data_IF_193933829195
#
_entry.id   IF_193933829195
#
_cell.length_a   1.000
_cell.length_b   1.000
_cell.length_c   1.000
_cell.angle_alpha   90.00
_cell.angle_beta   90.00
_cell.angle_gamma   90.00
#
_symmetry.space_group_name_H-M   'P 1'
#
loop_
_entity.id
_entity.type
_entity.pdbx_description
1 polymer ?
#
# COMPACT_ATOMS: atom_id res chain seq x y z
N UNK A 1 24.28 -22.97 -21.86
CA UNK A 1 24.73 -22.07 -21.49
C UNK A 1 23.97 -21.33 -19.94
N UNK A 2 24.40 -21.61 -18.60
CA UNK A 2 23.94 -20.62 -17.64
C UNK A 2 24.66 -19.53 -17.71
N UNK A 3 23.71 -18.27 -17.70
CA UNK A 3 23.77 -16.76 -17.29
C UNK A 3 24.23 -16.68 -15.64
N UNK A 4 25.15 -16.40 -15.00
CA UNK A 4 24.97 -16.27 -13.67
C UNK A 4 23.76 -15.36 -13.29
N UNK A 5 23.36 -15.62 -12.40
CA UNK A 5 21.83 -14.76 -11.35
C UNK A 5 22.55 -13.56 -11.12
N UNK A 6 23.49 -13.07 -11.07
CA UNK A 6 24.04 -11.79 -10.54
C UNK A 6 24.01 -10.54 -11.88
N UNK A 7 23.81 -11.53 -12.42
CA UNK A 7 23.57 -10.77 -13.80
C UNK A 7 22.24 -10.04 -14.47
N UNK A 8 21.27 -11.39 -13.93
CA UNK A 8 19.73 -11.15 -14.25
C UNK A 8 19.11 -10.17 -13.34
N UNK A 9 19.41 -9.88 -12.44
CA UNK A 9 18.36 -9.81 -10.58
C UNK A 9 19.60 -8.26 -9.84
N UNK A 10 18.96 -7.42 -9.88
CA UNK A 10 19.65 -6.14 -9.10
C UNK A 10 20.33 -6.46 -8.06
N UNK A 11 19.91 -7.58 -7.13
CA UNK A 11 20.37 -7.48 -5.58
C UNK A 11 19.70 -9.26 -5.33
N UNK A 12 19.67 -9.91 -4.69
CA UNK A 12 19.39 -10.67 -4.09
C UNK A 12 19.21 -10.93 -2.53
N UNK A 13 17.97 -11.24 -1.45
CA UNK A 13 17.67 -10.85 -0.26
C UNK A 13 16.60 -12.61 0.55
N UNK A 14 16.50 -12.24 1.31
CA UNK A 14 16.12 -13.50 1.99
C UNK A 14 15.08 -12.57 2.69
N UNK A 15 13.63 -12.63 2.94
CA UNK A 15 12.52 -12.10 3.08
C UNK A 15 11.98 -13.08 4.38
N UNK A 16 12.16 -12.80 5.58
CA UNK A 16 11.84 -13.87 6.84
C UNK A 16 10.92 -13.57 7.54
N UNK A 17 9.77 -14.23 7.67
CA UNK A 17 7.89 -14.17 8.27
C UNK A 17 8.59 -14.36 9.40
N UNK A 18 9.58 -14.87 10.53
CA UNK A 18 10.00 -15.28 11.41
C UNK A 18 9.17 -16.82 11.95
N UNK A 19 8.57 -16.92 13.01
CA UNK A 19 7.44 -17.78 13.01
C UNK A 19 5.89 -17.60 12.64
N UNK A 20 5.78 -16.52 12.12
CA UNK A 20 4.20 -16.20 11.19
C UNK A 20 4.39 -16.82 10.29
N UNK A 21 4.18 -18.15 10.31
CA UNK A 21 3.94 -18.72 8.98
C UNK A 21 2.12 -18.47 8.08
N UNK A 22 1.40 -17.79 9.08
CA UNK A 22 0.41 -17.02 8.11
C UNK A 22 1.02 -15.70 7.18
N UNK A 23 1.68 -15.25 7.90
CA UNK A 23 1.81 -13.82 6.96
C UNK A 23 2.98 -14.56 5.58
N UNK A 24 3.93 -15.39 5.89
CA UNK A 24 4.60 -16.14 4.78
C UNK A 24 3.76 -16.50 3.65
N UNK A 25 2.66 -17.31 4.01
CA UNK A 25 1.15 -17.89 3.33
C UNK A 25 1.11 -16.79 2.60
N UNK A 26 0.48 -15.31 3.69
CA UNK A 26 -0.05 -14.26 2.75
C UNK A 26 0.88 -13.75 1.44
N UNK A 27 2.09 -13.42 1.86
CA UNK A 27 3.16 -12.78 1.08
C UNK A 27 3.42 -13.81 -0.17
N UNK A 28 3.28 -14.96 -0.69
CA UNK A 28 3.53 -16.25 -1.52
C UNK A 28 1.59 -15.68 -2.27
N UNK A 29 0.66 -15.73 -1.66
CA UNK A 29 -0.57 -16.22 -1.87
C UNK A 29 -1.13 -14.43 -2.91
N UNK A 30 -0.57 -13.68 -2.15
CA UNK A 30 -0.79 -11.88 -2.47
C UNK A 30 -0.29 -11.21 -3.77
N UNK A 31 1.00 -12.06 -3.73
CA UNK A 31 1.98 -11.67 -4.40
C UNK A 31 2.54 -10.36 -3.71
N UNK A 32 2.66 -10.23 -2.92
CA UNK A 32 3.65 -9.15 -1.73
C UNK A 32 4.36 -9.47 -0.96
N UNK A 33 5.50 -8.66 -0.43
CA UNK A 33 6.78 -8.76 0.36
C UNK A 33 6.79 -7.04 0.92
N UNK A 34 6.41 -6.96 2.01
CA UNK A 34 6.72 -6.32 3.30
C UNK A 34 8.23 -6.01 3.99
N UNK A 35 9.06 -4.64 4.11
CA UNK A 35 9.60 -4.55 4.52
C UNK A 35 9.74 -3.93 6.11
N UNK A 36 10.23 -3.98 7.18
CA UNK A 36 10.32 -3.02 8.17
C UNK A 36 11.27 -1.73 7.90
N UNK A 37 12.25 -2.00 7.35
CA UNK A 37 12.96 -1.07 6.63
C UNK A 37 13.09 -0.71 4.84
N UNK A 38 13.48 0.66 4.77
CA UNK A 38 13.65 1.34 3.39
C UNK A 38 14.95 1.11 3.00
N UNK A 39 15.35 -0.95 2.30
CA UNK A 39 16.31 -1.40 1.77
C UNK A 39 15.86 -2.28 0.79
N UNK A 40 15.20 -2.18 -0.05
CA UNK A 40 14.70 -2.95 -1.15
C UNK A 40 14.46 -2.37 -2.64
N UNK A 41 14.68 -2.58 -3.19
CA UNK A 41 14.70 -2.07 -4.50
C UNK A 41 14.03 -3.11 -5.52
N UNK A 42 13.30 -1.98 -6.81
CA UNK A 42 12.81 -2.77 -7.74
C UNK A 42 13.78 -3.78 -8.55
N UNK A 43 13.07 -4.69 -8.89
CA UNK A 43 14.17 -5.98 -9.34
C UNK A 43 15.43 -6.89 -8.91
N UNK A 44 14.82 -6.77 -7.06
CA UNK A 44 15.62 -7.55 -6.46
C UNK A 44 14.96 -9.12 -6.40
N UNK A 45 15.19 -10.01 -6.33
CA UNK A 45 15.18 -10.92 -6.13
C UNK A 45 15.28 -11.47 -4.69
N UNK A 46 13.87 -11.88 -3.98
CA UNK A 46 13.47 -12.54 -2.93
C UNK A 46 13.17 -13.57 -2.69
N UNK A 47 13.69 -14.52 -2.00
CA UNK A 47 13.47 -15.75 -1.10
C UNK A 47 12.45 -15.35 0.18
N UNK A 48 11.64 -16.19 -0.11
CA UNK A 48 10.27 -16.19 0.88
C UNK A 48 10.82 -17.61 2.63
N UNK A 49 11.11 -16.73 3.76
CA UNK A 49 11.63 -17.86 4.47
C UNK A 49 10.80 -17.82 5.44
N UNK A 50 10.76 -19.06 6.38
CA UNK A 50 9.76 -19.10 7.47
C UNK A 50 10.16 -20.00 8.34
N UNK A 51 10.15 -19.87 10.03
CA UNK A 51 10.37 -20.76 10.26
C UNK A 51 9.52 -21.89 10.95
N UNK A 52 9.59 -23.16 10.80
CA UNK A 52 8.47 -24.32 10.61
C UNK A 52 9.02 -25.41 11.36
N UNK A 53 9.01 -26.08 12.46
CA UNK A 53 9.60 -26.95 13.05
C UNK A 53 10.94 -27.47 13.62
N UNK A 54 11.40 -25.46 14.10
CA UNK A 54 12.68 -25.08 14.09
C UNK A 54 13.58 -24.98 13.19
N UNK A 55 13.05 -24.95 11.98
CA UNK A 55 14.15 -24.80 11.04
C UNK A 55 13.53 -23.86 10.06
N UNK A 56 14.60 -23.30 9.57
CA UNK A 56 14.41 -21.55 8.82
C UNK A 56 14.65 -22.60 7.15
N UNK A 57 12.83 -22.45 6.82
CA UNK A 57 12.43 -23.46 5.57
C UNK A 57 12.40 -21.71 4.38
N UNK A 58 12.91 -22.16 3.15
CA UNK A 58 12.40 -21.49 2.00
C UNK A 58 11.46 -22.35 0.85
N UNK A 59 9.86 -21.52 0.85
CA UNK A 59 9.03 -22.63 -0.50
C UNK A 59 9.26 -21.84 -1.20
N UNK A 60 9.83 -20.09 -1.85
CA UNK A 60 9.04 -19.51 -2.69
C UNK A 60 10.36 -18.40 -2.94
N UNK A 61 9.99 -17.83 -4.16
CA UNK A 61 10.95 -16.47 -4.35
C UNK A 61 10.21 -15.98 -5.54
N UNK A 62 10.78 -14.59 -5.71
CA UNK A 62 10.09 -13.62 -6.58
C UNK A 62 10.77 -12.43 -6.81
N UNK A 63 10.49 -11.17 -7.98
CA UNK A 63 11.26 -10.53 -8.42
C UNK A 63 10.45 -9.43 -7.90
N UNK A 64 10.56 -8.47 -6.99
CA UNK A 64 10.28 -6.94 -6.53
C UNK A 64 9.72 -6.40 -7.47
N UNK A 65 8.82 -6.08 -8.12
CA UNK A 65 8.61 -5.05 -9.06
C UNK A 65 7.91 -3.54 -9.14
N UNK A 66 7.18 -3.37 -7.88
CA UNK A 66 6.51 -2.15 -7.88
C UNK A 66 6.02 -1.99 -6.76
N UNK A 67 5.78 -0.61 -6.06
CA UNK A 67 5.95 -0.54 -4.53
C UNK A 67 4.38 -0.25 -4.62
N UNK A 68 3.76 -0.27 -3.57
CA UNK A 68 2.18 -1.05 -3.26
C UNK A 68 2.22 -0.64 -1.99
N UNK A 69 0.95 -0.07 -1.36
CA UNK A 69 0.24 0.14 -0.24
C UNK A 69 -0.54 -0.81 -0.14
N UNK A 70 -1.11 -1.89 -0.60
CA UNK A 70 -1.69 -2.91 -0.11
C UNK A 70 -0.56 -3.79 0.54
N UNK A 71 -1.47 -4.00 1.78
CA UNK A 71 -0.80 -4.83 2.33
C UNK A 71 -1.59 -6.10 3.63
N UNK A 72 -1.74 -7.00 2.99
CA UNK A 72 -2.74 -7.80 3.57
C UNK A 72 -2.60 -8.63 4.98
N UNK A 73 -1.45 -8.09 5.42
CA UNK A 73 -1.34 -8.43 7.08
C UNK A 73 -1.68 -7.33 7.99
N UNK A 74 -2.06 -8.11 9.78
CA UNK A 74 -2.45 -7.44 10.66
C UNK A 74 -1.96 -6.81 11.18
N UNK A 75 -0.33 -7.07 10.84
CA UNK A 75 0.65 -6.10 11.50
C UNK A 75 1.50 -5.36 10.55
N UNK A 76 0.51 -4.73 9.48
CA UNK A 76 0.70 -4.36 8.31
C UNK A 76 0.81 -2.52 8.79
N UNK A 77 1.71 -2.08 9.73
CA UNK A 77 1.75 -0.63 10.13
C UNK A 77 3.40 -0.81 10.36
N UNK A 78 4.13 -2.57 10.69
CA UNK A 78 5.17 -2.62 11.01
C UNK A 78 6.03 -2.67 9.35
N UNK A 79 5.75 -2.53 8.65
CA UNK A 79 6.24 -2.77 7.22
C UNK A 79 5.89 -1.20 6.29
N UNK A 80 6.96 -0.29 6.38
CA UNK A 80 7.35 1.05 5.74
C UNK A 80 7.28 0.93 4.67
N UNK A 81 7.59 0.05 3.99
CA UNK A 81 7.62 -0.49 2.68
C UNK A 81 7.25 -1.61 1.98
N UNK A 82 6.82 -1.28 1.30
CA UNK A 82 6.11 -3.12 0.07
C UNK A 82 5.65 -2.97 -1.36
N UNK A 83 5.91 -4.12 -1.78
CA UNK A 83 6.15 -4.58 -3.17
C UNK A 83 5.25 -5.41 -3.78
N UNK A 84 4.91 -5.05 -4.89
CA UNK A 84 4.33 -6.05 -5.65
C UNK A 84 5.39 -7.13 -6.28
N UNK A 85 5.26 -8.44 -6.03
CA UNK A 85 5.90 -9.55 -6.56
C UNK A 85 5.70 -9.81 -8.20
N UNK A 86 6.54 -10.08 -8.78
CA UNK A 86 6.05 -10.42 -10.25
C UNK A 86 6.97 -12.21 -10.55
N UNK A 87 6.68 -12.75 -11.55
CA UNK A 87 7.40 -13.98 -11.63
C UNK A 87 7.65 -14.68 -10.32
N UNK A 88 7.17 -15.40 -9.75
CA UNK A 88 6.86 -16.12 -8.52
C UNK A 88 6.95 -17.42 -8.30
N UNK A 89 8.09 -18.08 -8.02
CA UNK A 89 8.53 -18.96 -8.33
C UNK A 89 8.11 -20.17 -7.23
N UNK A 90 7.89 -21.38 -7.21
CA UNK A 90 7.54 -22.37 -6.11
C UNK A 90 8.73 -23.56 -6.07
N UNK A 91 8.97 -24.16 -4.62
CA UNK A 91 9.51 -24.90 -4.30
C UNK A 91 9.24 -26.12 -3.47
N UNK A 92 9.38 -27.07 -3.61
CA UNK A 92 10.00 -28.03 -2.40
C UNK A 92 10.28 -27.30 -1.14
N UNK A 93 9.71 -26.83 0.40
CA UNK A 93 10.43 -26.35 1.18
C UNK A 93 11.69 -26.91 1.52
N UNK A 94 13.18 -26.06 1.62
CA UNK A 94 14.14 -26.65 2.09
C UNK A 94 14.50 -25.58 3.08
N UNK A 95 15.81 -26.37 3.98
CA UNK A 95 16.33 -25.68 5.13
C UNK A 95 17.55 -24.31 4.47
N UNK A 96 17.18 -23.21 5.27
CA UNK A 96 17.92 -22.50 4.56
C UNK A 96 19.56 -22.79 5.21
N UNK A 97 19.64 -23.75 6.08
CA UNK A 97 20.78 -24.05 6.77
C UNK A 97 22.01 -24.76 5.85
N UNK A 98 21.67 -25.01 4.66
CA UNK A 98 22.72 -25.15 3.64
C UNK A 98 23.61 -24.29 3.30
N UNK A 99 23.32 -22.90 3.80
CA UNK A 99 23.98 -21.55 4.00
C UNK A 99 25.35 -21.46 5.20
N UNK A 100 25.07 -22.54 5.61
CA UNK A 100 26.31 -22.21 6.39
C UNK A 100 27.44 -23.03 6.48
N UNK A 101 27.54 -24.05 5.18
CA UNK A 101 28.55 -24.11 4.17
C UNK A 101 29.25 -22.87 3.73
N UNK A 102 28.93 -22.08 3.72
CA UNK A 102 29.68 -20.86 3.53
C UNK A 102 29.76 -20.04 4.40
N UNK A 103 28.56 -19.18 5.01
CA UNK A 103 28.68 -18.74 6.36
C UNK A 103 29.28 -18.78 7.56
N UNK A 104 29.22 -20.09 7.30
CA UNK A 104 29.98 -20.75 9.22
C UNK A 104 28.45 -20.55 10.01
N UNK A 105 29.21 -20.41 11.20
CA UNK A 105 28.08 -20.32 12.48
C UNK A 105 27.34 -19.15 12.47
N UNK A 106 27.44 -18.54 11.68
CA UNK A 106 26.50 -16.80 11.65
C UNK A 106 26.26 -16.87 10.38
N UNK A 107 26.23 -17.81 9.06
CA UNK A 107 25.19 -17.82 8.54
C UNK A 107 23.51 -16.93 8.29
N UNK A 108 22.78 -17.54 9.61
CA UNK A 108 21.82 -16.88 10.09
C UNK A 108 21.58 -15.27 9.77
N UNK A 109 22.60 -14.73 10.75
CA UNK A 109 22.51 -13.38 11.14
C UNK A 109 23.02 -12.78 9.53
N UNK A 110 23.94 -13.12 8.84
CA UNK A 110 24.76 -12.79 7.69
C UNK A 110 23.71 -12.59 6.45
N UNK A 111 22.94 -13.62 6.58
CA UNK A 111 22.38 -14.00 5.20
C UNK A 111 20.89 -13.61 5.58
N UNK A 112 19.94 -13.82 6.43
CA UNK A 112 18.55 -13.84 6.52
C UNK A 112 18.07 -12.35 7.36
N UNK A 113 18.89 -12.34 8.72
CA UNK A 113 18.42 -11.10 9.45
C UNK A 113 18.50 -9.17 8.77
N UNK A 114 16.79 -8.61 9.08
CA UNK A 114 16.51 -8.14 8.39
C UNK A 114 16.38 -7.85 6.77
N UNK A 115 16.49 -8.81 6.36
CA UNK A 115 16.90 -9.30 4.72
C UNK A 115 17.07 -8.57 4.10
N UNK A 116 19.00 -7.59 4.56
CA UNK A 116 19.73 -7.51 3.84
C UNK A 116 19.92 -7.73 2.67
N UNK A 117 20.30 -7.15 1.20
CA UNK A 117 21.12 -7.18 0.52
C UNK A 117 22.66 -9.18 0.72
N UNK A 118 22.49 -9.85 0.29
CA UNK A 118 23.71 -10.96 -0.20
C UNK A 118 24.47 -10.30 -0.97
N UNK A 119 25.77 -10.23 -0.57
CA UNK A 119 27.24 -10.20 -1.52
C UNK A 119 27.40 -10.80 -1.82
N UNK A 120 27.40 -11.99 -0.93
CA UNK A 120 28.53 -13.15 -1.21
C UNK A 120 27.89 -14.30 -2.54
N UNK A 121 29.08 -13.59 -3.39
CA UNK A 121 28.30 -14.50 -4.96
C UNK A 121 28.29 -16.32 -4.83
N UNK A 122 28.75 -16.91 -3.74
CA UNK A 122 28.91 -18.30 -3.76
C UNK A 122 27.53 -18.62 -2.78
N UNK A 123 27.38 -17.74 -2.09
CA UNK A 123 25.81 -18.18 -1.33
C UNK A 123 24.56 -17.86 -2.19
N UNK A 124 24.76 -16.89 -2.94
CA UNK A 124 23.32 -16.64 -4.10
C UNK A 124 23.56 -17.95 -5.10
N UNK A 125 24.70 -18.46 -5.43
CA UNK A 125 24.97 -19.68 -6.57
C UNK A 125 24.08 -20.49 -5.85
N UNK A 126 24.86 -20.92 -4.64
CA UNK A 126 24.67 -22.44 -4.07
C UNK A 126 22.75 -22.16 -3.63
N UNK A 127 22.38 -20.85 -3.24
CA UNK A 127 20.86 -20.73 -2.95
C UNK A 127 19.96 -21.18 -3.91
N UNK A 128 20.38 -20.71 -5.12
CA UNK A 128 19.67 -20.86 -6.63
C UNK A 128 19.69 -22.39 -6.59
N UNK A 129 20.75 -23.13 -6.64
CA UNK A 129 21.02 -23.84 -6.99
C UNK A 129 20.06 -25.21 -6.29
N UNK A 130 20.25 -24.74 -5.26
CA UNK A 130 19.20 -25.87 -4.10
C UNK A 130 17.68 -25.60 -4.37
N UNK A 131 17.37 -24.29 -4.68
CA UNK A 131 15.92 -23.93 -5.10
C UNK A 131 15.53 -24.48 -6.61
N UNK A 132 16.31 -23.98 -7.39
CA UNK A 132 16.08 -24.60 -8.73
C UNK A 132 15.69 -26.58 -8.57
N UNK A 133 16.68 -27.37 -8.00
CA UNK A 133 16.38 -28.81 -7.34
C UNK A 133 15.59 -28.68 -7.05
N UNK A 134 14.84 -28.10 -6.40
CA UNK A 134 13.70 -28.38 -5.67
C UNK A 134 12.42 -27.61 -5.66
N UNK A 135 12.54 -26.99 -7.36
CA UNK A 135 11.57 -26.48 -7.94
C UNK A 135 10.11 -27.33 -8.27
N UNK A 136 8.97 -26.51 -8.12
CA UNK A 136 7.98 -27.06 -8.33
C UNK A 136 7.12 -26.22 -9.22
N UNK A 137 5.65 -26.61 -9.40
CA UNK A 137 4.88 -25.99 -10.37
C UNK A 137 4.11 -25.43 -9.47
N UNK A 138 3.13 -25.77 -8.29
CA UNK A 138 2.37 -25.70 -7.23
C UNK A 138 3.13 -25.34 -6.01
N UNK A 139 1.80 -24.27 -5.87
CA UNK A 139 2.17 -23.30 -3.77
C UNK A 139 2.15 -24.90 -3.25
N UNK A 140 2.56 -24.57 -2.10
CA UNK A 140 2.59 -25.73 -1.02
C UNK A 140 2.47 -24.96 0.19
N UNK A 141 1.26 -25.06 0.96
CA UNK A 141 0.62 -24.10 2.11
C UNK A 141 1.46 -24.52 3.29
N UNK A 142 2.22 -23.97 3.83
CA UNK A 142 2.59 -24.56 4.99
C UNK A 142 1.84 -24.40 6.03
N UNK A 143 0.97 -25.90 6.55
CA UNK A 143 -0.13 -25.65 7.52
C UNK A 143 0.45 -25.97 9.07
N UNK A 144 -0.39 -25.19 9.94
CA UNK A 144 0.27 -25.63 11.38
C UNK A 144 -0.79 -27.01 11.57
N UNK A 145 0.03 -28.03 11.22
CA UNK A 145 -1.06 -29.63 11.82
C UNK A 145 0.46 -30.39 12.08
N UNK A 146 0.48 -30.71 13.63
CA UNK A 146 1.45 -31.30 14.06
C UNK A 146 1.40 -31.57 15.83
N UNK A 147 0.68 -31.97 16.60
CA UNK A 147 0.83 -31.58 17.76
C UNK A 147 1.11 -30.74 19.21
N UNK A 148 -0.14 -30.76 20.25
CA UNK A 148 -0.13 -29.97 21.32
C UNK A 148 1.86 -30.23 21.90
N UNK A 149 2.29 -29.28 21.70
CA UNK A 149 3.77 -29.05 22.63
C UNK A 149 3.75 -28.94 24.23
N UNK A 150 3.82 -30.21 24.47
CA UNK A 150 3.86 -29.82 26.35
C UNK A 150 5.35 -29.01 26.61
N UNK A 151 4.86 -28.25 27.48
CA UNK A 151 5.64 -27.06 27.82
C UNK A 151 7.49 -27.77 28.24
N UNK A 152 7.80 -29.11 28.70
CA UNK A 152 8.68 -29.26 29.10
C UNK A 152 9.89 -29.57 28.04
N UNK A 153 10.64 -29.38 27.46
CA UNK A 153 11.59 -29.77 27.04
C UNK A 153 12.25 -28.92 25.75
N UNK A 154 12.85 -27.28 26.54
CA UNK A 154 13.68 -26.33 26.23
C UNK A 154 15.18 -27.01 26.31
N UNK A 155 16.07 -27.61 25.78
CA UNK A 155 17.20 -27.69 26.02
C UNK A 155 17.96 -27.98 24.34
N UNK A 156 17.79 -26.88 23.89
CA UNK A 156 18.78 -27.29 22.33
C UNK A 156 19.20 -25.97 21.92
N UNK A 157 20.45 -25.25 21.83
CA UNK A 157 20.84 -23.95 21.39
C UNK A 157 20.22 -23.82 20.20
N UNK A 158 19.52 -23.13 19.56
CA UNK A 158 18.90 -22.31 19.16
C UNK A 158 19.13 -21.16 18.67
N UNK A 159 19.66 -20.40 17.92
CA UNK A 159 19.76 -19.19 17.96
C UNK A 159 18.67 -19.03 17.53
N UNK A 160 17.77 -17.98 18.74
CA UNK A 160 16.52 -17.18 18.44
C UNK A 160 17.02 -16.14 17.25
N UNK A 161 16.90 -16.36 15.88
CA UNK A 161 16.59 -15.20 15.35
C UNK A 161 15.67 -14.19 15.74
N UNK A 162 15.89 -13.15 16.61
CA UNK A 162 15.18 -12.34 17.59
C UNK A 162 15.32 -11.01 16.47
N UNK A 163 14.42 -11.22 15.63
CA UNK A 163 14.48 -10.11 14.44
C UNK A 163 14.16 -9.04 15.45
N UNK A 164 14.24 -8.99 17.09
CA UNK A 164 14.08 -7.49 17.81
C UNK A 164 14.62 -7.91 18.86
N UNK A 165 16.14 -7.79 19.37
CA UNK A 165 16.62 -7.41 20.40
C UNK A 165 18.02 -7.37 20.20
N UNK A 166 18.63 -6.19 19.90
CA UNK A 166 20.45 -5.95 20.42
C UNK A 166 21.48 -6.09 19.38
N UNK A 167 20.64 -5.36 18.34
CA UNK A 167 22.15 -5.27 17.57
C UNK A 167 22.11 -4.65 16.40
N UNK A 168 21.42 -3.63 16.23
CA UNK A 168 21.67 -3.08 14.60
C UNK A 168 23.69 -2.63 14.48
N UNK A 169 24.30 -3.94 13.95
CA UNK A 169 25.42 -3.91 13.28
C UNK A 169 25.53 -2.66 12.36
N UNK A 170 25.67 -1.32 13.08
CA UNK A 170 26.18 0.05 12.52
C UNK A 170 27.90 -0.63 12.90
N UNK A 171 28.47 -0.87 11.60
CA UNK A 171 29.34 -0.63 11.64
C UNK A 171 29.67 0.35 11.65
N UNK A 172 30.77 0.59 12.34
CA UNK A 172 31.10 1.67 13.59
C UNK A 172 31.37 3.27 12.90
N UNK A 173 30.26 3.46 12.11
CA UNK A 173 30.19 4.84 11.51
C UNK A 173 29.34 5.50 12.39
N UNK A 174 30.18 6.66 12.59
CA UNK A 174 29.72 7.48 13.63
C UNK A 174 28.56 8.10 12.78
N UNK A 175 27.10 8.26 13.57
CA UNK A 175 26.47 8.82 13.16
C UNK A 175 26.38 10.10 13.41
N UNK A 176 26.06 11.01 11.79
CA UNK A 176 26.42 12.36 11.53
C UNK A 176 25.24 12.87 11.61
N UNK A 177 25.00 13.75 13.06
CA UNK A 177 23.59 14.35 13.39
C UNK A 177 23.83 15.72 12.23
N UNK A 178 23.30 15.62 11.09
CA UNK A 178 23.16 16.77 10.78
C UNK A 178 22.28 18.26 11.22
N UNK A 179 21.08 17.28 11.87
CA UNK A 179 20.31 18.41 12.46
C UNK A 179 19.48 18.12 13.00
N UNK A 180 18.16 18.37 13.81
CA UNK A 180 17.38 17.96 14.38
C UNK A 180 15.72 18.57 13.28
N UNK A 181 14.78 17.94 13.71
CA UNK A 181 13.32 18.08 13.04
C UNK A 181 12.42 18.57 14.16
N UNK A 182 11.97 19.98 14.06
CA UNK A 182 10.70 20.24 14.59
C UNK A 182 9.26 20.19 13.96
N UNK A 183 8.17 19.51 14.13
CA UNK A 183 6.88 19.65 13.60
C UNK A 183 5.99 20.59 14.11
N UNK A 184 5.94 21.47 12.85
CA UNK A 184 5.03 22.36 12.89
C UNK A 184 3.63 22.28 12.33
N UNK A 185 2.53 22.81 12.92
CA UNK A 185 1.61 22.79 12.27
C UNK A 185 1.25 23.40 11.19
N UNK A 186 0.09 22.85 10.81
CA UNK A 186 -0.45 23.53 9.44
C UNK A 186 -1.37 24.36 9.75
N UNK A 187 -1.75 25.44 8.99
CA UNK A 187 -2.26 26.76 9.06
C UNK A 187 -4.11 26.20 9.53
N UNK A 188 -4.43 25.63 8.61
CA UNK A 188 -5.87 24.86 8.28
C UNK A 188 -5.10 23.64 7.23
N UNK A 189 -6.42 23.04 6.54
CA UNK A 189 -6.77 22.39 5.12
C UNK A 189 -6.28 23.04 4.18
N UNK A 190 -7.04 24.13 3.70
CA UNK A 190 -6.61 25.25 2.24
C UNK A 190 -5.85 26.28 2.27
N UNK A 191 -5.18 27.11 3.56
CA UNK A 191 -4.37 28.02 2.92
C UNK A 191 -3.20 27.70 2.36
N UNK A 192 -2.86 28.96 1.22
CA UNK A 192 -2.37 28.91 0.44
C UNK A 192 -0.59 28.68 0.89
N UNK A 193 0.00 28.85 1.80
CA UNK A 193 0.72 28.58 1.89
C UNK A 193 1.55 27.47 3.20
N UNK A 194 0.69 27.75 3.64
CA UNK A 194 0.71 26.56 5.36
C UNK A 194 -0.23 25.59 5.26
N UNK A 195 -1.55 25.53 4.11
CA UNK A 195 -2.16 24.30 4.30
C UNK A 195 -1.80 23.00 3.67
N UNK A 196 -2.38 22.16 4.34
CA UNK A 196 -2.18 20.79 4.11
C UNK A 196 -2.61 20.67 2.97
N UNK A 197 -4.01 20.58 2.05
CA UNK A 197 -4.17 20.22 1.16
C UNK A 197 -3.26 21.09 -0.26
N UNK A 198 -2.85 22.34 -0.49
CA UNK A 198 -2.05 22.69 -1.28
C UNK A 198 -0.50 22.19 -1.43
N UNK A 199 0.00 22.23 -0.10
CA UNK A 199 1.20 21.40 -0.08
C UNK A 199 1.38 19.82 -0.41
N UNK A 200 0.24 18.99 0.03
CA UNK A 200 0.25 17.56 -0.16
C UNK A 200 0.16 17.31 -1.43
N UNK A 201 -1.18 18.46 -2.12
CA UNK A 201 -1.20 18.18 -3.77
C UNK A 201 -0.32 18.45 -4.71
N UNK A 202 0.66 19.42 -4.37
CA UNK A 202 1.77 19.98 -5.37
C UNK A 202 3.01 18.66 -5.18
N UNK A 203 3.17 18.22 -4.24
CA UNK A 203 4.12 17.26 -3.21
C UNK A 203 3.63 15.59 -3.94
N UNK A 204 2.27 15.69 -3.98
CA UNK A 204 1.69 14.04 -4.10
C UNK A 204 2.07 12.68 -4.27
N UNK A 205 2.92 12.85 -5.58
CA UNK A 205 3.48 11.78 -6.31
C UNK A 205 5.15 11.12 -5.03
N UNK A 206 6.06 12.71 -5.22
CA UNK A 206 7.01 12.67 -4.38
C UNK A 206 7.03 12.05 -2.94
N UNK A 207 5.45 12.40 -2.26
CA UNK A 207 5.20 11.99 -0.67
C UNK A 207 5.24 10.30 -1.12
N UNK A 208 3.80 9.96 -1.79
CA UNK A 208 3.41 8.77 -1.78
C UNK A 208 3.82 8.15 -3.17
N UNK A 209 4.80 7.61 -2.97
CA UNK A 209 5.87 6.90 -3.95
C UNK A 209 5.06 5.73 -4.04
N UNK A 210 4.13 4.85 -3.49
CA UNK A 210 3.34 3.81 -4.31
C UNK A 210 2.60 3.92 -5.14
N UNK A 211 1.81 5.61 -5.14
CA UNK A 211 1.10 5.83 -6.34
C UNK A 211 2.26 6.39 -7.21
N UNK A 212 2.45 5.22 -8.32
CA UNK A 212 2.92 5.86 -10.08
C UNK A 212 2.25 6.50 -10.69
N UNK A 213 2.73 7.36 -10.60
CA UNK A 213 2.38 8.76 -11.79
C UNK A 213 1.68 8.35 -13.09
N UNK A 214 2.60 6.93 -13.61
CA UNK A 214 2.45 6.21 -15.07
C UNK A 214 1.08 5.48 -15.11
N UNK A 215 0.67 5.03 -13.44
CA UNK A 215 -0.48 4.40 -13.48
C UNK A 215 -1.78 4.89 -12.49
N UNK A 216 -1.64 5.98 -12.24
CA UNK A 216 -2.17 7.15 -11.60
C UNK A 216 -2.98 8.21 -12.46
N UNK A 217 -3.59 9.09 -12.29
CA UNK A 217 -4.74 10.03 -12.82
C UNK A 217 -5.00 10.89 -11.34
N UNK A 218 -4.35 12.26 -10.86
CA UNK A 218 -4.97 12.68 -10.11
C UNK A 218 -6.01 14.39 -10.50
N UNK A 219 -7.13 14.06 -9.92
CA UNK A 219 -7.84 15.04 -9.81
C UNK A 219 -7.86 16.18 -9.08
N UNK A 220 -7.29 16.70 -8.52
CA UNK A 220 -7.46 17.74 -7.40
C UNK A 220 -8.04 18.91 -7.37
N UNK A 221 -9.74 18.86 -8.27
CA UNK A 221 -10.58 20.10 -8.39
C UNK A 221 -11.34 19.37 -7.60
N UNK A 222 -11.58 19.26 -6.09
CA UNK A 222 -12.69 18.87 -5.58
C UNK A 222 -14.00 19.59 -6.21
N UNK A 223 -14.19 21.00 -6.65
CA UNK A 223 -15.75 20.73 -6.71
C UNK A 223 -16.56 20.44 -8.03
N UNK A 224 -15.55 19.30 -9.12
CA UNK A 224 -16.11 18.77 -10.30
C UNK A 224 -17.09 17.82 -9.59
N UNK A 225 -16.97 17.20 -8.63
CA UNK A 225 -17.56 16.01 -8.00
C UNK A 225 -18.56 15.77 -7.16
N UNK A 226 -19.47 16.25 -7.26
CA UNK A 226 -20.22 16.52 -6.08
C UNK A 226 -21.06 15.01 -6.29
N UNK A 227 -22.21 14.75 -5.03
CA UNK A 227 -22.99 13.62 -5.21
C UNK A 227 -24.30 14.04 -5.52
N UNK A 228 -24.94 13.12 -6.03
CA UNK A 228 -26.49 13.82 -6.71
C UNK A 228 -27.41 13.74 -5.38
N UNK A 229 -27.95 14.93 -4.92
CA UNK A 229 -28.42 15.40 -3.74
C UNK A 229 -30.09 14.14 -3.80
N UNK A 230 -30.37 13.67 -2.30
CA UNK A 230 -31.73 12.94 -2.26
C UNK A 230 -33.02 14.83 -2.10
N UNK A 231 -33.44 14.58 -2.82
CA UNK A 231 -35.18 15.34 -2.51
C UNK A 231 -36.21 15.18 -1.64
N UNK A 232 -36.37 16.29 -1.00
CA UNK A 232 -37.12 16.35 -0.20
C UNK A 232 -38.80 16.26 -1.08
N UNK A 233 -40.07 15.91 -0.02
CA UNK A 233 -41.32 16.44 -0.31
C UNK A 233 -41.91 17.19 -1.11
N UNK A 234 -40.96 18.35 -0.98
CA UNK A 234 -40.64 19.73 -2.16
C UNK A 234 -40.17 20.05 -3.42
N UNK A 235 -39.55 18.48 -3.43
CA UNK A 235 -38.41 18.54 -4.29
C UNK A 235 -37.21 19.89 -4.28
N UNK A 236 -36.81 20.35 -3.16
CA UNK A 236 -35.83 20.68 -2.67
C UNK A 236 -34.45 19.76 -2.14
N UNK A 237 -33.37 20.21 -2.16
CA UNK A 237 -32.34 19.07 -2.06
C UNK A 237 -32.30 18.84 -0.23
N UNK A 238 -32.16 18.17 0.08
CA UNK A 238 -31.36 18.12 1.80
C UNK A 238 -30.52 18.30 1.68
N UNK A 239 -30.35 19.54 2.71
CA UNK A 239 -29.09 20.07 3.28
C UNK A 239 -28.37 18.57 4.23
N UNK A 240 -26.81 18.61 3.59
CA UNK A 240 -26.25 17.80 4.56
C UNK A 240 -25.96 16.52 4.00
N UNK A 241 -26.61 16.54 2.62
CA UNK A 241 -26.50 14.75 1.83
C UNK A 241 -25.88 14.41 1.12
N UNK A 242 -25.29 16.09 0.25
CA UNK A 242 -24.42 16.02 -1.12
C UNK A 242 -22.94 15.74 0.21
N UNK A 243 -21.78 15.36 -0.35
CA UNK A 243 -20.70 15.16 -0.19
C UNK A 243 -19.96 15.91 -1.65
N UNK A 244 -18.94 16.16 -1.57
CA UNK A 244 -18.14 16.39 -2.52
C UNK A 244 -16.69 16.17 -2.07
N UNK A 245 -15.47 15.58 -2.45
CA UNK A 245 -14.84 14.88 -2.14
C UNK A 245 -13.28 15.99 -2.41
N UNK A 246 -12.26 16.27 -1.78
CA UNK A 246 -11.34 17.47 -2.34
C UNK A 246 -10.74 17.06 -3.27
N UNK A 247 -10.34 15.97 -3.03
CA UNK A 247 -9.42 15.25 -4.57
C UNK A 247 -10.58 13.38 -4.96
N UNK A 248 -9.86 13.58 -6.62
CA UNK A 248 -10.52 12.42 -7.35
C UNK A 248 -9.11 11.70 -7.88
N UNK A 249 -8.70 10.88 -7.14
CA UNK A 249 -7.13 9.54 -7.24
C UNK A 249 -7.52 8.28 -8.27
N UNK A 250 -7.41 8.34 -9.60
CA UNK A 250 -8.16 6.89 -10.70
C UNK A 250 -6.21 6.47 -10.38
N UNK A 251 -6.90 5.31 -10.22
CA UNK A 251 -5.27 3.94 -10.29
C UNK A 251 -5.47 3.11 -11.11
N UNK A 252 -5.24 2.93 -11.92
CA UNK A 252 -4.39 1.46 -12.98
C UNK A 252 -3.92 0.39 -12.06
N UNK A 253 -4.54 -1.13 -12.67
CA UNK A 253 -3.73 -2.25 -12.09
C UNK A 253 -4.18 -3.29 -12.60
N UNK A 254 -4.00 -3.94 -13.62
CA UNK A 254 -3.78 -5.07 -14.30
C UNK A 254 -4.38 -6.38 -13.72
N UNK A 255 -3.34 -6.66 -12.48
CA UNK A 255 -3.22 -7.49 -12.11
C UNK A 255 -4.40 -7.77 -11.14
N UNK A 256 -5.25 -6.33 -10.50
CA UNK A 256 -6.18 -6.11 -9.69
C UNK A 256 -7.29 -7.29 -9.60
N UNK A 257 -7.34 -8.17 -8.63
CA UNK A 257 -8.42 -9.44 -8.10
C UNK A 257 -9.62 -8.54 -8.50
N UNK A 258 -10.46 -6.79 -8.38
CA UNK A 258 -11.40 -6.38 -7.95
C UNK A 258 -11.78 -6.20 -9.16
N UNK A 259 -11.24 -4.95 -9.86
CA UNK A 259 -11.51 -4.23 -10.99
C UNK A 259 -10.11 -3.79 -11.44
N UNK A 260 -9.78 -3.38 -13.16
CA UNK A 260 -8.39 -2.83 -13.37
C UNK A 260 -8.19 -1.46 -12.67
N UNK A 261 -9.76 -0.88 -12.10
CA UNK A 261 -9.42 0.90 -12.16
C UNK A 261 -9.90 0.42 -10.66
N UNK A 262 -9.44 1.34 -10.23
CA UNK A 262 -9.44 2.00 -8.75
C UNK A 262 -9.99 3.87 -8.35
N UNK A 263 -11.02 3.34 -8.10
CA UNK A 263 -11.30 4.82 -7.43
C UNK A 263 -11.21 5.28 -6.32
N UNK A 264 -10.22 6.28 -6.24
CA UNK A 264 -9.36 7.13 -4.53
C UNK A 264 -10.32 8.20 -4.89
N UNK A 265 -10.86 8.22 -3.13
CA UNK A 265 -11.78 9.80 -2.99
C UNK A 265 -11.11 10.01 -2.15
N UNK A 266 -10.42 11.58 -2.19
CA UNK A 266 -9.10 11.92 -0.98
C UNK A 266 -10.04 13.08 -0.60
N UNK A 267 -9.79 13.22 0.78
CA UNK A 267 -10.34 14.04 2.04
C UNK A 267 -8.51 14.52 2.06
N UNK A 268 -8.56 15.76 2.55
CA UNK A 268 -7.99 16.54 3.45
C UNK A 268 -8.52 17.26 4.55
N UNK A 269 -7.99 16.56 5.59
CA UNK A 269 -8.40 17.03 7.26
C UNK A 269 -7.59 17.61 8.33
N UNK A 270 -7.41 18.74 8.59
CA UNK A 270 -5.87 19.02 9.63
C UNK A 270 -6.98 19.69 10.89
N UNK A 271 -6.08 19.55 11.98
CA UNK A 271 -6.52 19.67 13.61
C UNK A 271 -6.31 21.52 13.65
N UNK A 272 -5.00 21.42 12.91
CA UNK A 272 -4.23 22.90 12.33
C UNK A 272 -3.78 23.68 13.73
N UNK A 273 -3.64 25.02 14.02
CA UNK A 273 -3.16 25.87 14.46
C UNK A 273 -4.03 26.13 15.54
N UNK A 274 -6.07 25.49 15.08
CA UNK A 274 -6.77 26.27 15.99
C UNK A 274 -7.66 24.67 16.78
N UNK A 275 -7.55 23.65 16.51
CA UNK A 275 -7.64 22.81 17.08
C UNK A 275 -7.23 21.69 18.25
N UNK A 276 -6.26 22.36 19.03
CA UNK A 276 -4.84 22.01 19.78
C UNK A 276 -5.32 20.73 20.88
N UNK A 277 -6.54 20.97 21.37
CA UNK A 277 -6.83 20.40 22.59
C UNK A 277 -7.74 19.25 22.36
N UNK A 278 -7.11 17.85 23.08
CA UNK A 278 -7.49 16.51 22.82
C UNK A 278 -9.21 16.59 22.38
N UNK A 279 -10.14 17.32 23.38
CA UNK A 279 -11.27 17.51 22.84
C UNK A 279 -11.66 18.18 21.98
N UNK A 280 -11.01 19.04 21.78
CA UNK A 280 -11.57 19.74 20.03
C UNK A 280 -11.11 19.17 19.07
N UNK A 281 -9.86 18.03 19.25
CA UNK A 281 -9.84 17.25 17.92
C UNK A 281 -10.72 16.03 18.20
N UNK A 282 -11.39 15.57 18.96
CA UNK A 282 -12.29 13.79 19.21
C UNK A 282 -13.32 14.45 18.83
N UNK A 283 -13.85 15.65 19.03
CA UNK A 283 -15.21 16.61 18.29
C UNK A 283 -14.90 16.77 17.10
N UNK A 284 -14.12 17.32 16.64
CA UNK A 284 -14.15 17.63 14.78
C UNK A 284 -13.71 16.54 14.38
N UNK A 285 -12.85 15.39 14.96
CA UNK A 285 -13.13 13.87 13.94
C UNK A 285 -14.11 13.23 13.86
N UNK A 286 -15.31 13.22 15.45
CA UNK A 286 -16.35 12.47 15.29
C UNK A 286 -17.19 13.36 15.22
N UNK A 287 -17.59 14.73 14.65
CA UNK A 287 -18.59 15.66 14.47
C UNK A 287 -18.25 15.94 12.62
N UNK A 288 -17.13 15.61 12.67
CA UNK A 288 -16.92 16.26 10.89
C UNK A 288 -16.08 15.13 10.17
N UNK A 289 -15.15 15.17 10.97
CA UNK A 289 -14.29 13.71 9.65
C UNK A 289 -15.01 12.66 9.50
N UNK A 290 -15.51 11.92 10.17
CA UNK A 290 -15.89 10.54 10.25
C UNK A 290 -17.79 10.42 9.68
N UNK A 291 -18.39 11.22 9.95
CA UNK A 291 -19.83 11.48 9.01
C UNK A 291 -19.55 12.30 7.27
N UNK A 292 -18.42 12.69 7.38
CA UNK A 292 -18.15 13.42 6.07
C UNK A 292 -17.19 11.62 5.34
N UNK A 293 -16.95 10.93 5.64
CA UNK A 293 -16.10 9.93 5.04
C UNK A 293 -17.42 8.74 4.50
N UNK A 294 -17.95 8.72 5.76
CA UNK A 294 -19.55 7.87 5.85
C UNK A 294 -20.32 8.45 4.62
N UNK A 295 -20.20 9.44 4.35
CA UNK A 295 -21.18 10.17 3.12
C UNK A 295 -20.83 9.61 2.11
N UNK A 296 -19.18 9.53 1.57
CA UNK A 296 -18.57 9.10 0.60
C UNK A 296 -19.02 7.78 0.36
N UNK A 297 -18.75 7.15 1.42
CA UNK A 297 -18.51 5.34 1.72
C UNK A 297 -20.15 5.16 1.61
N UNK A 298 -21.18 5.88 1.88
CA UNK A 298 -22.56 5.44 1.63
C UNK A 298 -23.03 5.87 0.28
N UNK A 299 -23.00 6.69 -0.11
CA UNK A 299 -23.00 7.68 -1.60
C UNK A 299 -22.95 6.11 -2.65
N UNK A 300 -21.96 5.28 -3.03
CA UNK A 300 -21.43 4.60 -3.73
C UNK A 300 -22.19 3.04 -3.42
N UNK A 301 -22.10 2.81 -1.97
CA UNK A 301 -22.86 1.54 -1.40
C UNK A 301 -24.14 1.48 -2.05
N UNK A 302 -24.13 -0.05 -1.84
CA UNK A 302 -25.99 -1.09 -2.02
C UNK A 302 -27.07 -0.39 -1.22
N UNK A 303 -26.30 0.28 0.01
CA UNK A 303 -27.58 1.05 0.66
C UNK A 303 -28.37 2.59 0.26
N UNK A 304 -27.46 2.87 -0.82
CA UNK A 304 -27.78 3.85 -1.46
C UNK A 304 -29.11 3.73 -2.75
N UNK A 305 -30.14 4.27 -2.72
CA UNK A 305 -30.85 3.74 -3.84
C UNK A 305 -29.98 4.05 -5.47
N UNK A 306 -30.40 2.80 -5.58
CA UNK A 306 -30.16 2.45 -7.03
C UNK A 306 -29.91 3.62 -8.15
N UNK A 307 -31.04 4.22 -8.52
CA UNK A 307 -30.86 5.10 -9.61
C UNK A 307 -30.23 6.61 -9.25
N UNK A 308 -30.51 6.63 -7.57
CA UNK A 308 -29.25 7.77 -7.37
C UNK A 308 -27.87 7.54 -7.27
N UNK A 309 -27.38 6.27 -7.31
CA UNK A 309 -26.45 5.92 -7.42
C UNK A 309 -25.48 5.79 -8.92
N UNK A 310 -26.54 5.45 -9.39
CA UNK A 310 -26.03 4.84 -11.52
C UNK A 310 -26.07 6.46 -11.74
N UNK A 311 -26.79 7.54 -11.43
CA UNK A 311 -26.71 8.50 -11.79
C UNK A 311 -25.40 9.73 -11.31
N UNK A 312 -25.33 9.76 -10.38
CA UNK A 312 -24.02 9.75 -9.57
C UNK A 312 -22.80 9.52 -10.54
N UNK A 313 -22.57 7.88 -10.57
CA UNK A 313 -21.83 7.35 -11.54
C UNK A 313 -21.45 7.85 -13.11
N UNK A 314 -22.68 8.05 -13.40
CA UNK A 314 -22.68 8.11 -14.83
C UNK A 314 -21.91 9.63 -15.06
N UNK A 315 -22.74 10.60 -13.92
CA UNK A 315 -21.96 12.24 -13.96
C UNK A 315 -20.27 12.20 -13.77
N UNK A 316 -20.12 11.10 -12.95
CA UNK A 316 -18.47 11.43 -12.28
C UNK A 316 -17.79 10.74 -13.37
N UNK A 317 -18.32 9.43 -13.97
CA UNK A 317 -17.08 8.83 -15.75
C UNK A 317 -17.48 10.13 -16.11
N UNK A 318 -18.38 10.61 -16.63
CA UNK A 318 -18.08 11.49 -17.87
C UNK A 318 -17.91 12.96 -17.22
N UNK A 319 -17.25 13.11 -16.44
CA UNK A 319 -16.32 14.50 -15.73
C UNK A 319 -15.01 13.49 -15.96
N UNK A 320 -14.68 12.18 -15.55
CA UNK A 320 -13.59 11.82 -15.59
C UNK A 320 -13.09 11.87 -17.32
N UNK A 321 -13.90 11.36 -18.19
CA UNK A 321 -13.65 11.49 -19.36
C UNK A 321 -13.26 12.71 -20.27
N UNK A 322 -13.63 13.86 -19.89
CA UNK A 322 -14.06 14.96 -19.89
C UNK A 322 -12.62 15.69 -19.59
N UNK A 323 -12.52 15.49 -18.53
CA UNK A 323 -11.21 15.65 -17.90
C UNK A 323 -9.98 14.95 -18.33
N UNK A 324 -9.91 13.81 -18.73
CA UNK A 324 -8.91 13.28 -19.82
C UNK A 324 -8.61 13.50 -21.43
N UNK A 325 -9.77 14.42 -21.41
CA UNK A 325 -9.79 14.83 -23.05
C UNK A 325 -9.55 15.44 -23.50
N UNK A 326 -9.35 16.34 -22.05
CA UNK A 326 -8.47 18.19 -22.08
C UNK A 326 -7.13 18.21 -22.83
N UNK A 327 -6.82 16.60 -21.75
CA UNK A 327 -4.93 17.03 -21.81
C UNK A 327 -4.74 15.66 -22.81
N UNK A 328 -4.10 16.02 -23.78
CA UNK A 328 -3.18 14.96 -24.50
C UNK A 328 -2.39 13.82 -24.24
N UNK A 329 -1.37 14.15 -23.15
CA UNK A 329 -0.88 13.12 -22.23
C UNK A 329 -1.27 12.07 -21.89
N UNK A 330 -2.94 12.81 -20.91
CA UNK A 330 -3.81 11.80 -20.10
C UNK A 330 -4.65 10.73 -21.39
N UNK A 331 -4.56 11.51 -22.21
CA UNK A 331 -5.29 10.29 -23.47
C UNK A 331 -4.08 9.40 -23.87
N UNK A 332 -2.96 9.80 -24.15
CA UNK A 332 -1.96 8.85 -24.35
C UNK A 332 -1.59 7.75 -23.06
N UNK A 333 -1.65 8.26 -21.90
CA UNK A 333 -1.72 7.22 -21.02
C UNK A 333 -2.79 5.78 -20.74
N UNK A 334 -4.09 6.44 -21.21
CA UNK A 334 -5.10 5.94 -20.69
C UNK A 334 -5.37 4.94 -22.05
N UNK A 335 -5.18 5.34 -22.86
CA UNK A 335 -4.94 4.40 -24.04
C UNK A 335 -3.97 3.73 -24.26
N UNK A 336 -2.54 3.37 -23.70
CA UNK A 336 -1.85 2.80 -23.36
C UNK A 336 -2.54 1.87 -21.64
N UNK A 337 -2.82 2.16 -21.16
CA UNK A 337 -4.02 0.98 -19.96
C UNK A 337 -4.66 0.08 -20.52
N UNK A 338 -5.65 0.82 -21.63
CA UNK A 338 -6.74 0.02 -22.12
C UNK A 338 -6.43 -0.89 -23.36
N UNK A 339 -5.03 -0.72 -24.49
CA UNK A 339 -4.35 -1.72 -25.10
C UNK A 339 -3.83 -2.48 -24.36
N UNK A 340 -3.17 -2.26 -22.97
CA UNK A 340 -2.47 -3.50 -22.38
C UNK A 340 -4.42 -4.23 -21.36
N UNK A 341 -5.01 -3.78 -20.82
CA UNK A 341 -6.30 -4.55 -20.78
C UNK A 341 -6.83 -5.48 -22.07
N UNK A 342 -6.78 -4.95 -23.28
CA UNK A 342 -7.15 -5.15 -24.63
C UNK A 342 -6.49 -5.50 -25.87
N UNK A 343 -5.83 -6.35 -26.10
CA UNK A 343 -4.63 -5.74 -27.19
C UNK A 343 -4.71 -5.70 -28.43
N UNK A 344 -6.16 -6.10 -28.57
CA UNK A 344 -6.36 -5.91 -29.88
C UNK A 344 -8.18 -5.00 -30.26
N UNK A 345 -8.22 -4.13 -29.30
CA UNK A 345 -8.87 -3.09 -29.22
C UNK A 345 -8.82 -1.71 -30.33
N UNK A 346 -9.75 -1.57 -31.23
CA UNK A 346 -9.57 -0.29 -32.42
C UNK A 346 -9.70 0.59 -31.58
N UNK A 347 -8.75 1.64 -31.44
CA UNK A 347 -8.70 2.99 -31.48
C UNK A 347 -9.96 3.79 -30.95
N UNK A 348 -11.23 3.69 -32.11
CA UNK A 348 -12.32 4.40 -31.64
C UNK A 348 -13.27 3.65 -31.14
N UNK A 349 -12.58 2.76 -30.22
CA UNK A 349 -12.99 2.32 -29.10
C UNK A 349 -12.93 2.13 -27.38
N UNK A 350 -11.40 2.56 -27.31
CA UNK A 350 -10.95 2.84 -26.54
C UNK A 350 -11.85 3.35 -25.40
N UNK A 351 -12.35 4.65 -25.62
CA UNK A 351 -13.16 5.51 -24.59
C UNK A 351 -14.12 5.13 -24.29
N UNK A 352 -14.75 4.44 -24.77
CA UNK A 352 -16.49 3.42 -24.53
C UNK A 352 -15.62 2.15 -23.97
N UNK A 353 -14.84 1.74 -23.68
CA UNK A 353 -14.10 0.54 -22.56
C UNK A 353 -13.59 1.11 -21.58
N UNK A 354 -13.04 2.63 -21.91
CA UNK A 354 -12.69 3.36 -20.51
C UNK A 354 -13.79 3.76 -19.39
N UNK A 355 -14.76 3.94 -20.33
CA UNK A 355 -15.84 4.53 -19.87
C UNK A 355 -16.63 3.03 -19.24
N UNK A 356 -16.61 2.38 -19.80
CA UNK A 356 -17.39 0.78 -19.13
C UNK A 356 -16.12 0.41 -17.70
N UNK A 357 -14.84 0.43 -17.78
CA UNK A 357 -14.27 -0.25 -16.92
C UNK A 357 -14.51 1.13 -15.85
N UNK A 358 -14.31 2.19 -15.79
CA UNK A 358 -14.54 3.13 -14.87
C UNK A 358 -15.90 2.91 -14.20
N UNK A 359 -16.83 2.77 -14.98
CA UNK A 359 -18.20 2.37 -14.50
C UNK A 359 -18.10 1.27 -13.05
N UNK A 360 -17.54 0.25 -13.77
CA UNK A 360 -17.02 -1.06 -13.09
C UNK A 360 -16.25 -1.24 -11.86
N UNK A 361 -15.44 -0.09 -11.63
CA UNK A 361 -14.73 0.44 -10.62
C UNK A 361 -15.27 1.04 -9.55
N UNK A 362 -16.37 2.22 -10.08
CA UNK A 362 -17.07 3.04 -8.94
C UNK A 362 -18.17 1.74 -8.51
N UNK A 363 -18.59 0.28 -8.69
CA UNK A 363 -19.24 -0.55 -8.78
C UNK A 363 -18.67 -1.55 -7.86
N UNK A 364 -17.29 -1.54 -7.58
CA UNK A 364 -16.57 -3.23 -7.29
C UNK A 364 -15.29 -2.59 -6.27
N UNK A 365 -14.94 -1.41 -6.63
CA UNK A 365 -13.49 -1.25 -6.23
C UNK A 365 -13.19 0.33 -5.89
N UNK A 366 -13.88 0.97 -4.67
CA UNK A 366 -13.27 2.41 -4.18
C UNK A 366 -12.83 2.39 -3.14
N UNK A 367 -12.08 3.05 -3.00
CA UNK A 367 -11.17 3.40 -1.49
C UNK A 367 -11.60 4.76 -1.42
N UNK A 368 -11.52 5.37 -0.06
CA UNK A 368 -11.66 6.84 0.47
C UNK A 368 -10.00 6.48 0.93
N UNK A 369 -9.55 7.81 1.12
CA UNK A 369 -7.89 7.85 1.40
C UNK A 369 -8.52 9.81 2.38
N UNK A 370 -7.77 9.39 3.75
CA UNK A 370 -7.65 10.49 4.37
C UNK A 370 -6.21 10.67 4.86
N UNK A 371 -6.09 12.20 4.03
CA UNK A 371 -4.72 12.76 4.24
C UNK A 371 -5.15 13.62 5.41
N UNK A 372 -4.46 13.54 6.79
CA UNK A 372 -5.16 13.93 8.10
C UNK A 372 -3.03 14.59 8.51
N UNK A 373 -3.11 15.42 9.54
CA UNK A 373 -1.94 15.86 10.25
C UNK A 373 -1.87 14.85 11.85
N UNK A 374 -2.61 14.14 12.40
CA UNK A 374 -2.50 13.75 13.18
C UNK A 374 -3.63 12.77 12.91
N UNK A 375 -2.97 10.93 13.45
CA UNK A 375 -4.24 9.99 13.73
C UNK A 375 -3.72 9.21 14.58
N UNK A 376 -4.23 8.28 15.23
CA UNK A 376 -3.97 7.54 15.95
C UNK A 376 -4.43 5.72 15.64
N UNK A 377 -3.54 5.21 15.76
CA UNK A 377 -3.78 3.80 15.50
C UNK A 377 -5.28 3.10 15.39
N UNK A 378 -5.99 3.28 16.73
CA UNK A 378 -7.29 2.89 17.70
C UNK A 378 -8.00 3.91 16.57
N UNK A 379 -7.94 5.16 15.90
CA UNK A 379 -8.82 5.99 14.90
C UNK A 379 -9.01 5.56 14.02
N UNK A 380 -7.75 5.38 13.21
CA UNK A 380 -7.54 4.27 12.21
C UNK A 380 -8.11 3.00 12.13
N UNK A 381 -8.35 2.61 12.92
CA UNK A 381 -8.80 0.88 12.76
C UNK A 381 -10.46 1.17 13.06
N UNK A 382 -10.86 2.28 14.20
CA UNK A 382 -12.56 2.70 14.28
C UNK A 382 -12.95 3.13 12.88
N UNK A 383 -12.04 3.73 12.28
CA UNK A 383 -12.52 4.41 10.50
C UNK A 383 -12.10 3.52 9.76
N UNK A 384 -11.40 2.35 9.43
CA UNK A 384 -11.56 1.16 8.62
C UNK A 384 -12.90 0.45 9.00
N UNK A 385 -13.40 0.14 10.04
CA UNK A 385 -14.46 -0.56 10.38
C UNK A 385 -15.79 -0.09 10.12
N UNK A 386 -15.45 1.24 10.64
CA UNK A 386 -17.05 2.11 9.48
C UNK A 386 -17.13 2.20 8.54
N UNK A 387 -16.01 2.16 7.55
CA UNK A 387 -15.97 2.51 6.03
C UNK A 387 -15.99 1.36 5.59
N UNK A 388 -15.30 -0.07 6.07
CA UNK A 388 -15.87 -1.29 5.76
C UNK A 388 -16.97 -1.87 5.52
N UNK A 389 -17.88 -1.39 6.52
CA UNK A 389 -18.93 -1.72 6.68
C UNK A 389 -19.86 -1.70 5.81
N UNK A 390 -19.53 -0.19 5.15
CA UNK A 390 -20.15 0.13 3.57
C UNK A 390 -20.21 -0.85 2.25
N UNK A 391 -21.38 -2.10 2.17
CA UNK A 391 -21.15 -2.89 0.71
C UNK A 391 -21.32 -2.40 -0.42
N UNK A 392 -20.25 -3.09 -1.75
CA UNK A 392 -20.29 -2.66 -2.94
C UNK A 392 -21.19 -3.57 -3.48
N UNK A 393 -21.51 -3.49 -5.17
CA UNK A 393 -22.37 -3.89 -5.60
C UNK A 393 -21.38 -5.49 -6.50
N UNK A 394 -21.73 -6.19 -5.84
CA UNK A 394 -20.88 -8.11 -5.80
C UNK A 394 -21.48 -8.80 -7.14
N UNK A 395 -22.23 -7.60 -8.58
CA UNK A 395 -22.45 -8.28 -9.66
C UNK A 395 -21.56 -8.69 -9.76
N UNK A 396 -19.95 -8.33 -10.22
CA UNK A 396 -18.93 -8.05 -11.05
C UNK A 396 -17.58 -8.94 -9.82
N UNK A 397 -17.92 -9.25 -9.25
CA UNK A 397 -16.59 -10.06 -8.66
C UNK A 397 -16.68 -10.96 -7.72
N UNK A 398 -15.98 -12.13 -8.33
CA UNK A 398 -16.34 -13.45 -7.37
C UNK A 398 -15.25 -13.00 -5.96
N UNK A 399 -14.93 -12.41 -5.53
CA UNK A 399 -14.14 -12.53 -4.31
C UNK A 399 -15.28 -11.98 -3.07
N UNK A 400 -15.33 -12.33 -1.72
CA UNK A 400 -16.59 -12.06 -0.63
C UNK A 400 -15.87 -10.90 -0.25
N UNK A 401 -14.89 -9.83 -0.58
CA UNK A 401 -14.28 -8.82 -0.19
C UNK A 401 -15.29 -7.73 -1.23
N UNK A 402 -16.07 -7.28 -1.13
CA UNK A 402 -17.16 -6.06 -1.76
C UNK A 402 -17.06 -4.83 -0.87
N UNK A 403 -16.65 -3.98 -0.05
CA UNK A 403 -16.60 -3.29 0.68
C UNK A 403 -16.17 -1.40 -0.02
N UNK A 404 -16.45 -0.77 0.60
CA UNK A 404 -15.62 0.82 0.21
C UNK A 404 -14.39 0.53 1.40
N UNK A 405 -13.33 0.40 0.46
CA UNK A 405 -12.04 0.43 1.23
C UNK A 405 -11.14 1.68 2.03
N UNK A 406 -10.78 1.58 3.16
CA UNK A 406 -10.24 3.02 3.93
C UNK A 406 -8.76 2.93 3.70
N UNK A 407 -8.44 3.66 3.34
CA UNK A 407 -6.81 4.21 4.05
C UNK A 407 -6.71 5.50 4.48
N UNK A 408 -5.63 5.57 5.39
CA UNK A 408 -5.24 6.96 5.71
C UNK A 408 -4.01 7.28 5.97
N UNK A 409 -3.20 8.63 5.36
CA UNK A 409 -1.83 8.73 5.98
C UNK A 409 -1.71 9.92 6.89
N UNK A 410 -1.03 10.23 7.60
CA UNK A 410 -0.53 10.85 8.69
C UNK A 410 0.46 11.84 7.65
N UNK A 411 0.61 13.25 7.61
CA UNK A 411 1.52 14.08 7.03
C UNK A 411 1.93 15.30 8.07
N UNK A 412 2.70 15.61 8.21
CA UNK A 412 3.42 16.33 9.03
C UNK A 412 4.70 17.39 8.47
N UNK A 413 4.20 18.44 8.69
CA UNK A 413 5.28 19.66 8.54
C UNK A 413 5.86 19.69 9.39
N UNK A 414 7.47 19.81 9.10
CA UNK A 414 9.06 19.79 9.62
C UNK A 414 9.66 20.92 9.26
N UNK A 415 10.07 21.43 10.32
CA UNK A 415 11.25 22.61 9.86
C UNK A 415 12.40 22.15 10.54
N UNK A 416 13.25 21.63 9.49
CA UNK A 416 14.66 21.57 10.19
C UNK A 416 15.03 22.64 11.18
N UNK A 417 15.75 22.47 11.73
CA UNK A 417 16.89 23.11 12.73
C UNK A 417 18.28 22.53 12.33
N UNK A 418 18.86 23.45 11.76
CA UNK A 418 20.08 22.88 11.54
C UNK A 418 21.01 23.91 12.52
N UNK A 419 22.25 22.71 13.14
CA UNK A 419 23.28 23.04 13.86
C UNK A 419 24.38 24.05 12.81
N UNK A 420 24.89 24.02 11.66
CA UNK A 420 25.36 24.53 11.22
C UNK A 420 24.66 24.76 9.83
N UNK A 421 23.97 25.10 9.33
CA UNK A 421 23.38 25.62 8.31
C UNK A 421 22.18 26.64 8.65
N UNK A 422 22.24 27.84 8.67
CA UNK A 422 20.64 28.76 8.85
C UNK A 422 19.55 29.02 7.99
N UNK A 423 19.69 28.21 6.75
CA UNK A 423 18.91 28.68 6.05
C UNK A 423 17.66 27.32 6.56
N UNK A 424 16.84 27.71 7.15
CA UNK A 424 15.57 27.09 7.22
C UNK A 424 14.79 26.31 5.70
N UNK A 425 15.02 24.47 6.21
CA UNK A 425 14.52 24.07 5.02
C UNK A 425 13.51 23.26 5.66
N UNK A 426 11.77 23.69 5.44
CA UNK A 426 10.95 22.84 5.96
C UNK A 426 10.80 21.67 4.89
N UNK A 427 10.11 20.58 5.43
CA UNK A 427 10.34 19.32 5.14
C UNK A 427 8.71 18.59 4.97
N UNK A 428 8.00 17.79 4.26
CA UNK A 428 6.95 17.10 4.59
C UNK A 428 6.88 16.11 4.81
N UNK A 429 6.85 14.90 6.50
CA UNK A 429 6.86 13.92 6.43
C UNK A 429 5.99 13.15 6.42
N UNK A 430 5.72 11.53 5.62
CA UNK A 430 4.58 10.96 6.21
C UNK A 430 4.52 9.68 6.82
N UNK A 431 3.54 9.30 7.30
CA UNK A 431 3.53 8.10 7.66
C UNK A 431 2.35 7.07 7.10
N UNK A 432 2.22 5.91 7.42
CA UNK A 432 1.07 5.19 6.98
C UNK A 432 -0.05 4.72 7.63
#
# INVERSE_FOLDING_TARGET
MNIPISNKYNNCRILHCTNNINNYNLCVQEEVAGFRTRIAEKGDMVYFAVINDKATICGARGILEELTDYKPWEDADNYVQSWKIKDIEYCNPFELKVLADIGGNSWALKYVQASKTIKDQEAIELLNNVFISNKTNDFKLISLEGDEISEDSYSGDIEEIDDFEGNEDYSIEKLDIMGTFQTIRFRNETDRVRGLEPLVTEHFYSLFQHFNIEKTILIAQNRLFSSVGIKNSNDENINGIKGIPDALLISYDKSSKKSPFKINLIEYECYGETKYRTQQKFNYLNGVIIPQLMRFASTFSIVTDNNIREKTIDRWVDKIIDHINDEPTLIEKVNKWIQELHPNIKERQIERYLEKELRDAFKSNIRIILIIDELTIEQKDTMSNIINSFKLDNSYSSNKDNFVEFASYVVRLEEKIGITDTNARFALAFQE
#
